data_IF_174968814184
#
_entry.id   IF_174968814184
#
_cell.length_a   1.000
_cell.length_b   1.000
_cell.length_c   1.000
_cell.angle_alpha   90.00
_cell.angle_beta   90.00
_cell.angle_gamma   90.00
#
_symmetry.space_group_name_H-M   'P 1'
#
loop_
_entity.id
_entity.type
_entity.pdbx_description
1 polymer ?
#
# COMPACT_ATOMS: atom_id res chain seq x y z
N UNK A 1 -17.70 -4.47 16.99
CA UNK A 1 -17.20 -3.80 18.24
C UNK A 1 -18.11 -4.01 19.49
N UNK A 2 -19.69 -3.99 19.49
CA UNK A 2 -20.78 -4.15 20.77
C UNK A 2 -20.42 -5.68 21.17
N UNK A 3 -20.08 -7.15 20.18
CA UNK A 3 -19.67 -7.97 20.65
C UNK A 3 -18.31 -8.21 21.94
N UNK A 4 -17.79 -7.43 21.43
CA UNK A 4 -16.14 -7.13 22.15
C UNK A 4 -16.94 -6.57 23.66
N UNK A 5 -17.35 -5.66 23.77
CA UNK A 5 -17.83 -5.28 25.18
C UNK A 5 -18.52 -6.21 25.85
N UNK A 6 -19.54 -7.23 25.36
CA UNK A 6 -19.45 -8.58 26.11
C UNK A 6 -18.63 -9.40 26.54
N UNK A 7 -19.48 -9.65 27.81
CA UNK A 7 -17.99 -10.58 28.86
C UNK A 7 -18.00 -12.05 28.48
N UNK A 8 -18.16 -12.49 27.07
CA UNK A 8 -17.99 -13.59 26.38
C UNK A 8 -16.78 -14.39 27.03
N UNK A 9 -17.02 -15.56 28.12
CA UNK A 9 -16.08 -16.26 28.92
C UNK A 9 -15.71 -17.54 27.80
N UNK A 10 -16.33 -17.67 26.76
CA UNK A 10 -15.85 -19.10 25.96
C UNK A 10 -15.02 -18.67 24.94
N UNK A 11 -13.95 -18.92 25.09
CA UNK A 11 -12.79 -18.70 24.23
C UNK A 11 -13.00 -19.16 22.93
N UNK A 12 -14.09 -19.97 22.12
CA UNK A 12 -14.51 -20.28 21.05
C UNK A 12 -15.39 -19.21 20.70
N UNK A 13 -16.07 -18.81 21.27
CA UNK A 13 -17.27 -17.47 21.11
C UNK A 13 -15.83 -16.35 20.70
N UNK A 14 -14.87 -15.80 21.64
CA UNK A 14 -13.85 -15.29 21.32
C UNK A 14 -13.47 -15.27 20.05
N UNK A 15 -12.98 -16.45 19.75
CA UNK A 15 -11.93 -16.58 18.38
C UNK A 15 -13.24 -16.86 16.99
N UNK A 16 -14.58 -17.02 17.34
CA UNK A 16 -14.97 -16.23 16.07
C UNK A 16 -15.62 -14.96 16.18
N UNK A 17 -15.64 -14.29 17.12
CA UNK A 17 -15.98 -12.74 17.18
C UNK A 17 -14.82 -12.17 16.37
N UNK A 18 -13.39 -12.28 16.61
CA UNK A 18 -12.12 -12.05 16.05
C UNK A 18 -12.13 -12.67 14.28
N UNK A 19 -12.85 -13.86 13.94
CA UNK A 19 -12.65 -13.80 12.44
C UNK A 19 -13.80 -13.06 12.01
N UNK A 20 -14.89 -12.91 12.63
CA UNK A 20 -15.99 -12.10 12.51
C UNK A 20 -15.31 -10.43 11.81
N UNK A 21 -14.63 -9.59 12.73
CA UNK A 21 -13.90 -8.82 12.89
C UNK A 21 -13.09 -8.80 12.09
N UNK A 22 -12.51 -9.32 12.01
CA UNK A 22 -11.40 -9.21 10.73
C UNK A 22 -11.81 -9.38 9.34
N UNK A 23 -13.15 -10.23 8.54
CA UNK A 23 -13.99 -10.22 7.97
C UNK A 23 -14.37 -9.54 7.14
N UNK A 24 -15.09 -8.59 8.31
CA UNK A 24 -16.20 -7.38 8.36
C UNK A 24 -15.27 -6.23 7.87
N UNK A 25 -13.51 -6.20 8.47
CA UNK A 25 -12.66 -5.36 8.25
C UNK A 25 -11.93 -5.30 6.80
N UNK A 26 -12.02 -6.88 6.22
CA UNK A 26 -11.29 -6.97 5.12
C UNK A 26 -12.84 -6.50 3.75
N UNK A 27 -14.22 -6.73 4.49
CA UNK A 27 -14.73 -6.58 3.39
C UNK A 27 -14.89 -4.78 3.37
N UNK A 28 -14.98 -4.38 4.15
CA UNK A 28 -15.06 -2.64 4.23
C UNK A 28 -13.89 -2.46 3.25
N UNK A 29 -12.60 -2.48 3.40
CA UNK A 29 -11.53 -2.43 2.43
C UNK A 29 -11.90 -2.65 1.45
N UNK A 30 -12.24 -4.04 0.80
CA UNK A 30 -12.67 -4.49 -0.41
C UNK A 30 -13.56 -3.41 -1.21
N UNK A 31 -14.98 -2.63 -0.41
CA UNK A 31 -15.82 -1.98 -0.67
C UNK A 31 -15.12 -0.47 -1.15
N UNK A 32 -14.22 -0.26 -0.48
CA UNK A 32 -13.32 1.10 -0.16
C UNK A 32 -12.92 1.25 -1.48
N UNK A 33 -12.19 -0.10 -1.79
CA UNK A 33 -10.89 0.13 -3.17
C UNK A 33 -12.11 -0.18 -4.36
N UNK A 34 -13.29 -0.79 -4.47
CA UNK A 34 -14.16 -0.60 -5.38
C UNK A 34 -14.75 0.30 -5.86
N UNK A 35 -15.10 1.14 -4.39
CA UNK A 35 -15.80 2.36 -4.83
C UNK A 35 -14.86 3.56 -5.62
N UNK A 36 -13.50 3.76 -5.12
CA UNK A 36 -12.52 4.36 -5.41
C UNK A 36 -11.95 3.87 -6.67
N UNK A 37 -11.71 2.85 -7.28
CA UNK A 37 -11.54 1.93 -8.26
C UNK A 37 -12.41 2.77 -9.22
N UNK A 38 -13.82 2.70 -9.04
CA UNK A 38 -14.64 3.15 -9.90
C UNK A 38 -14.61 4.73 -10.04
N UNK A 39 -14.80 5.57 -8.73
CA UNK A 39 -14.42 6.92 -9.38
C UNK A 39 -13.41 6.97 -9.88
N UNK A 40 -11.82 6.41 -9.48
CA UNK A 40 -11.02 7.21 -10.92
C UNK A 40 -10.86 6.52 -11.83
N UNK A 41 -11.59 5.73 -12.74
CA UNK A 41 -12.31 5.06 -13.84
C UNK A 41 -13.47 5.84 -14.76
N UNK A 42 -14.35 6.64 -13.60
CA UNK A 42 -15.49 7.84 -14.19
C UNK A 42 -14.72 9.17 -14.52
N UNK A 43 -13.36 9.29 -13.87
CA UNK A 43 -12.91 10.78 -14.08
C UNK A 43 -13.94 11.60 -13.42
N UNK A 44 -14.64 11.32 -11.99
CA UNK A 44 -15.25 11.77 -11.14
C UNK A 44 -14.35 12.38 -9.72
N UNK A 45 -13.59 12.40 -9.74
CA UNK A 45 -12.58 12.71 -8.95
C UNK A 45 -12.14 14.41 -9.10
N UNK A 46 -12.25 14.96 -7.98
CA UNK A 46 -12.12 16.60 -7.98
C UNK A 46 -11.03 16.44 -7.05
N UNK A 47 -9.34 17.05 -7.46
CA UNK A 47 -8.41 17.28 -6.70
C UNK A 47 -7.95 18.37 -5.66
N UNK A 48 -7.76 17.87 -4.74
CA UNK A 48 -6.88 19.17 -3.32
C UNK A 48 -5.77 19.53 -3.68
N UNK A 49 -5.08 20.41 -4.64
CA UNK A 49 -3.86 20.29 -5.14
C UNK A 49 -3.36 21.45 -3.69
N UNK A 50 -2.52 21.16 -2.77
CA UNK A 50 -1.62 21.71 -1.89
C UNK A 50 0.20 21.59 -1.83
N UNK A 51 0.94 22.72 -1.38
CA UNK A 51 2.11 22.22 -1.45
C UNK A 51 2.26 21.05 -0.17
N UNK A 52 3.22 19.91 -0.06
CA UNK A 52 3.11 18.94 0.47
C UNK A 52 4.84 18.67 0.79
N UNK A 53 5.08 18.29 2.03
CA UNK A 53 6.50 17.57 2.60
C UNK A 53 6.46 16.30 2.41
N UNK A 54 6.93 16.05 1.07
CA UNK A 54 6.95 14.52 0.83
C UNK A 54 7.88 13.84 1.69
N UNK A 55 9.22 14.13 2.12
CA UNK A 55 9.78 13.53 3.25
C UNK A 55 8.45 13.11 4.82
N UNK A 56 7.82 14.29 5.06
CA UNK A 56 7.42 13.95 6.18
C UNK A 56 6.45 13.29 6.11
N UNK A 57 5.70 13.19 4.78
CA UNK A 57 4.58 11.90 4.49
C UNK A 57 4.99 10.26 4.14
N UNK A 58 6.43 10.49 3.84
CA UNK A 58 6.99 9.19 3.66
C UNK A 58 7.05 8.64 5.03
N UNK A 59 7.39 9.17 6.19
CA UNK A 59 7.87 9.39 7.30
C UNK A 59 6.57 8.98 8.36
N UNK A 60 5.52 9.69 7.91
CA UNK A 60 4.19 9.28 8.46
C UNK A 60 3.62 8.18 7.92
N UNK A 61 3.94 8.06 6.67
CA UNK A 61 3.30 6.18 6.25
C UNK A 61 3.74 5.21 6.82
N UNK A 62 5.64 5.74 6.95
CA UNK A 62 6.52 4.45 7.43
C UNK A 62 6.11 4.09 8.85
N UNK A 63 5.61 5.04 9.72
CA UNK A 63 5.26 4.80 11.35
C UNK A 63 3.48 3.67 11.29
N UNK A 64 2.64 4.28 10.42
CA UNK A 64 1.75 3.34 10.18
C UNK A 64 1.82 2.43 10.03
N UNK A 65 2.94 1.59 9.57
CA UNK A 65 3.45 0.25 8.67
C UNK A 65 4.23 -0.32 9.65
N UNK A 66 4.86 0.44 10.98
CA UNK A 66 5.91 -0.62 11.88
C UNK A 66 5.27 -1.92 12.42
N UNK A 67 4.38 -1.60 12.55
CA UNK A 67 3.56 -2.69 13.69
C UNK A 67 3.52 -4.06 12.48
N UNK A 68 3.28 -3.62 11.43
CA UNK A 68 3.57 -4.81 10.04
C UNK A 68 4.36 -5.04 9.74
N UNK A 69 5.11 -4.72 9.72
CA UNK A 69 6.67 -5.14 9.34
C UNK A 69 7.18 -5.54 10.20
N UNK A 70 7.27 -5.38 11.82
CA UNK A 70 7.60 -6.24 12.89
C UNK A 70 7.00 -7.50 13.11
N UNK A 71 5.77 -7.35 12.58
CA UNK A 71 5.00 -8.51 12.91
C UNK A 71 5.23 -9.89 11.76
N UNK A 72 6.25 -9.47 10.79
CA UNK A 72 6.67 -9.95 9.43
C UNK A 72 8.35 -10.02 9.92
N UNK A 73 8.82 -9.42 10.58
CA UNK A 73 10.54 -9.18 10.61
C UNK A 73 11.26 -8.65 10.08
N UNK A 74 10.50 -7.59 9.22
CA UNK A 74 10.83 -6.99 8.17
C UNK A 74 11.56 -5.43 8.28
N UNK A 75 12.85 -5.40 7.71
CA UNK A 75 13.51 -4.13 8.56
C UNK A 75 13.46 -2.90 7.42
N UNK A 76 12.91 -2.32 7.60
CA UNK A 76 12.99 -0.87 6.56
C UNK A 76 14.24 0.22 6.73
N UNK A 77 14.57 0.14 5.29
CA UNK A 77 15.86 1.40 5.27
C UNK A 77 15.16 2.27 4.81
N UNK A 78 14.98 3.32 5.59
CA UNK A 78 14.77 4.81 4.57
C UNK A 78 16.05 5.68 4.15
N UNK A 79 16.40 5.94 3.46
CA UNK A 79 16.75 7.17 2.44
C UNK A 79 16.66 8.36 2.12
N UNK A 80 15.96 8.93 3.07
CA UNK A 80 15.74 10.36 2.50
C UNK A 80 16.56 11.50 3.10
N UNK A 81 15.98 12.36 1.91
CA UNK A 81 17.02 13.67 2.00
C UNK A 81 16.90 14.91 3.65
N UNK A 82 18.02 14.85 4.06
CA UNK A 82 17.65 15.75 5.30
C UNK A 82 17.03 17.04 4.84
N UNK A 83 16.53 17.68 3.56
CA UNK A 83 16.17 18.60 3.31
C UNK A 83 14.58 18.49 3.08
N UNK A 84 14.16 19.41 3.08
CA UNK A 84 12.21 19.12 2.76
C UNK A 84 12.20 18.98 1.38
N UNK A 85 11.42 18.27 0.79
CA UNK A 85 11.15 17.52 -0.92
C UNK A 85 9.52 18.31 -1.33
N UNK A 86 9.48 19.51 -1.33
CA UNK A 86 8.35 20.39 -1.07
C UNK A 86 7.97 19.72 -2.85
N UNK A 87 6.33 18.88 -2.58
CA UNK A 87 5.75 18.97 -3.97
C UNK A 87 4.17 19.34 -4.26
N UNK A 88 3.76 19.30 -5.22
CA UNK A 88 2.45 20.19 -5.19
C UNK A 88 1.66 18.70 -5.26
N UNK A 89 1.34 18.39 -4.46
CA UNK A 89 -0.29 17.21 -4.94
C UNK A 89 -1.62 17.22 -4.09
N UNK A 90 -2.46 16.07 -4.45
CA UNK A 90 -3.66 15.72 -2.85
C UNK A 90 -2.99 15.15 -2.00
N UNK A 91 -2.96 15.87 -1.12
CA UNK A 91 -2.02 14.76 0.55
C UNK A 91 -3.03 13.76 0.52
N UNK A 92 -3.99 13.77 0.11
CA UNK A 92 -5.24 12.30 0.94
C UNK A 92 -4.89 11.47 -0.28
N UNK A 93 -4.95 11.44 -1.49
CA UNK A 93 -4.82 10.98 -2.60
C UNK A 93 -3.21 10.35 -2.22
N UNK A 94 -2.14 10.98 -2.36
CA UNK A 94 -0.76 10.77 -2.38
C UNK A 94 -0.72 10.16 -1.22
N UNK A 95 -1.00 10.06 0.14
CA UNK A 95 -1.25 9.40 1.48
C UNK A 95 -1.64 7.54 0.94
N UNK A 96 -2.97 7.81 0.28
CA UNK A 96 -3.30 6.47 -0.20
C UNK A 96 -2.20 6.02 -1.34
N UNK A 97 -1.89 6.43 -2.36
CA UNK A 97 -0.54 5.71 -3.01
C UNK A 97 0.17 4.96 -2.26
N UNK A 98 0.88 6.12 -0.92
CA UNK A 98 1.74 5.61 -0.53
C UNK A 98 1.24 4.07 0.85
N UNK A 99 0.07 4.35 1.07
CA UNK A 99 -0.54 2.83 2.04
C UNK A 99 -0.71 2.13 0.97
N UNK A 100 -1.27 2.14 -0.38
CA UNK A 100 -1.03 0.95 -1.02
C UNK A 100 -0.20 0.24 -1.43
N UNK A 101 1.53 0.02 -1.83
CA UNK A 101 2.56 0.09 -1.83
C UNK A 101 3.30 -0.45 -0.79
N UNK A 102 3.12 0.47 0.77
CA UNK A 102 3.43 -0.35 1.74
C UNK A 102 2.82 -1.55 2.46
N UNK A 103 1.48 -1.17 1.99
CA UNK A 103 0.98 -2.65 2.32
C UNK A 103 1.14 -4.12 1.54
N UNK A 104 1.76 -3.78 -0.14
CA UNK A 104 1.87 -4.80 -0.91
C UNK A 104 3.38 -4.76 -0.39
N UNK A 105 3.97 -4.04 0.62
CA UNK A 105 5.58 -4.79 0.57
C UNK A 105 5.22 -5.26 1.93
N UNK A 106 4.34 -4.73 2.80
CA UNK A 106 3.78 -5.75 4.05
C UNK A 106 3.29 -7.20 4.31
N UNK A 107 2.81 -6.91 2.96
CA UNK A 107 2.12 -8.21 2.25
C UNK A 107 2.37 -9.32 2.06
N UNK A 108 3.72 -9.34 0.63
CA UNK A 108 4.33 -10.41 -0.02
C UNK A 108 6.07 -9.96 0.35
N UNK A 109 6.88 -9.04 0.91
CA UNK A 109 8.07 -9.18 1.42
C UNK A 109 8.46 -10.30 1.83
N UNK A 110 9.58 -10.91 1.31
CA UNK A 110 9.67 -12.34 2.29
C UNK A 110 10.06 -12.19 3.77
N UNK A 111 10.01 -12.79 4.73
CA UNK A 111 10.34 -12.34 5.63
C UNK A 111 11.74 -12.40 6.36
N UNK A 112 11.85 -11.68 7.27
CA UNK A 112 12.98 -11.47 7.81
C UNK A 112 14.09 -10.52 7.02
N UNK A 113 13.81 -10.18 5.77
CA UNK A 113 14.19 -9.43 4.99
C UNK A 113 14.22 -7.76 5.31
N UNK A 114 14.86 -6.72 4.10
CA UNK A 114 14.55 -5.28 4.29
C UNK A 114 13.51 -4.62 3.16
N UNK A 115 13.29 -3.65 3.83
CA UNK A 115 12.04 -2.78 2.75
C UNK A 115 12.96 -1.74 2.58
N UNK A 116 13.29 -1.36 1.29
CA UNK A 116 14.36 0.36 1.39
C UNK A 116 13.17 0.93 0.86
N UNK A 117 13.35 2.07 0.75
CA UNK A 117 12.24 3.18 0.70
C UNK A 117 13.26 4.58 0.45
N UNK A 118 13.69 4.70 -0.80
CA UNK A 118 14.31 5.55 -1.12
C UNK A 118 13.46 6.98 -1.70
N UNK A 119 14.31 8.01 -1.67
CA UNK A 119 13.47 9.63 -2.09
C UNK A 119 15.09 10.22 -2.76
N UNK A 120 14.35 10.87 -3.89
CA UNK A 120 15.60 11.59 -4.90
C UNK A 120 14.74 12.71 -5.27
N UNK A 121 15.36 13.38 -5.49
CA UNK A 121 14.61 14.74 -5.75
C UNK A 121 16.42 15.36 -6.70
N UNK A 122 15.53 14.87 -9.06
CA UNK A 122 16.15 15.44 -9.83
C UNK A 122 15.71 15.85 -10.56
N UNK A 123 16.13 16.70 -11.41
CA UNK A 123 15.86 17.45 -12.52
C UNK A 123 14.36 18.14 -12.30
N UNK A 124 14.32 18.89 -10.68
CA UNK A 124 12.92 19.79 -10.64
C UNK A 124 11.88 18.44 -10.10
N UNK A 125 11.81 17.23 -9.98
CA UNK A 125 11.18 15.80 -9.82
C UNK A 125 11.32 15.76 -8.52
N UNK A 126 10.47 14.70 -7.80
CA UNK A 126 10.81 13.99 -6.69
C UNK A 126 10.76 12.17 -7.02
N UNK A 127 11.45 11.55 -6.91
CA UNK A 127 10.88 10.07 -7.32
C UNK A 127 11.12 9.34 -5.74
N UNK A 128 10.31 8.71 -5.65
CA UNK A 128 10.13 8.23 -4.56
C UNK A 128 10.44 6.07 -4.99
N UNK A 129 10.92 5.63 -4.45
CA UNK A 129 11.00 4.32 -4.89
C UNK A 129 10.77 3.22 -3.53
N UNK A 130 9.83 2.04 -3.52
CA UNK A 130 9.87 1.12 -2.44
C UNK A 130 10.15 -0.27 -3.06
N UNK A 131 11.31 -1.20 -2.41
CA UNK A 131 11.85 -2.08 -3.07
C UNK A 131 11.63 -3.43 -1.53
N UNK A 132 11.38 -4.07 -2.37
CA UNK A 132 11.41 -5.59 -1.20
C UNK A 132 12.04 -6.70 -2.09
N UNK A 133 12.24 -8.07 -1.31
CA UNK A 133 12.57 -8.82 -2.09
C UNK A 133 10.85 -9.73 -1.86
N UNK A 134 10.06 -10.93 -2.97
CA UNK A 134 8.98 -11.25 -3.00
C UNK A 134 9.37 -12.30 -2.35
N UNK A 135 8.15 -12.93 -1.64
CA UNK A 135 8.41 -14.25 -0.72
C UNK A 135 7.72 -15.58 -2.08
N UNK A 136 7.51 -15.18 -2.71
CA UNK A 136 6.98 -15.93 -3.63
C UNK A 136 7.77 -15.71 -5.08
N UNK A 137 7.73 -16.61 -6.28
CA UNK A 137 8.59 -16.22 -6.99
C UNK A 137 7.31 -15.30 -8.27
N UNK A 138 7.82 -14.51 -8.70
CA UNK A 138 6.92 -13.63 -9.59
C UNK A 138 7.13 -13.76 -11.23
N UNK A 139 6.24 -14.68 -11.33
CA UNK A 139 5.93 -15.30 -12.70
C UNK A 139 5.36 -14.73 -14.04
N UNK A 140 4.84 -13.24 -13.21
CA UNK A 140 4.06 -12.04 -14.28
C UNK A 140 4.79 -10.71 -14.43
N UNK A 141 4.58 -10.24 -15.69
CA UNK A 141 5.13 -8.80 -15.81
C UNK A 141 4.57 -8.44 -15.33
N UNK A 142 4.86 -7.15 -14.93
CA UNK A 142 4.79 -5.64 -14.08
C UNK A 142 3.28 -5.24 -15.13
N UNK A 143 2.92 -5.15 -16.00
CA UNK A 143 2.01 -4.72 -16.41
C UNK A 143 0.92 -5.14 -16.36
N UNK A 144 0.90 -6.83 -16.05
CA UNK A 144 0.22 -7.62 -15.07
C UNK A 144 -0.45 -7.13 -13.87
N UNK A 145 0.65 -6.66 -13.22
CA UNK A 145 0.16 -6.34 -11.80
C UNK A 145 -0.49 -5.00 -11.33
N UNK A 146 -0.41 -4.27 -12.79
CA UNK A 146 -0.56 -3.19 -12.38
C UNK A 146 -2.31 -3.48 -13.16
N UNK A 147 -2.74 -4.39 -13.80
CA UNK A 147 -4.31 -4.56 -13.83
C UNK A 147 -5.02 -4.93 -12.62
N UNK A 148 -6.35 -4.58 -13.29
CA UNK A 148 -7.19 -4.32 -12.22
C UNK A 148 -7.61 -6.10 -12.02
N UNK A 149 -8.01 -6.31 -10.35
CA UNK A 149 -8.18 -7.86 -10.14
C UNK A 149 -7.06 -8.68 -10.50
N UNK A 150 -5.65 -8.34 -10.76
CA UNK A 150 -5.01 -9.79 -11.43
C UNK A 150 -4.54 -9.62 -9.83
N UNK A 151 -4.04 -10.76 -9.86
CA UNK A 151 -3.38 -11.69 -8.98
C UNK A 151 -2.40 -12.39 -9.23
N UNK A 152 -1.25 -12.71 -8.71
CA UNK A 152 -0.28 -13.89 -9.21
C UNK A 152 -1.18 -15.30 -8.62
N UNK A 153 -1.19 -16.17 -9.22
CA UNK A 153 -1.68 -17.44 -9.03
C UNK A 153 -1.58 -17.84 -7.51
N UNK A 154 0.04 -17.69 -6.92
CA UNK A 154 -0.10 -17.94 -5.19
C UNK A 154 -0.81 -17.02 -4.22
N UNK A 155 -1.35 -15.96 -4.93
CA UNK A 155 -1.58 -14.77 -4.09
C UNK A 155 -3.36 -14.99 -3.80
N UNK A 156 -3.59 -15.80 -4.33
CA UNK A 156 -5.14 -16.08 -4.24
C UNK A 156 -5.80 -16.48 -3.23
N UNK A 157 -4.53 -17.09 -2.30
CA UNK A 157 -5.33 -17.53 -0.56
C UNK A 157 -5.09 -16.29 0.22
N UNK A 158 -3.57 -15.09 -0.41
CA UNK A 158 -3.60 -13.98 0.18
C UNK A 158 -4.43 -13.09 0.65
N UNK A 159 -4.64 -12.36 1.78
CA UNK A 159 -5.46 -11.50 1.61
C UNK A 159 -5.77 -9.73 0.46
N UNK A 160 -6.33 -9.71 -0.06
CA UNK A 160 -5.91 -8.72 -1.05
C UNK A 160 -7.74 -8.16 -1.86
N UNK A 161 -7.82 -7.17 -2.44
CA UNK A 161 -8.52 -6.81 -3.44
C UNK A 161 -7.90 -6.98 -4.55
N UNK A 162 -6.85 -6.91 -4.69
CA UNK A 162 -5.61 -6.89 -5.99
C UNK A 162 -6.19 -5.75 -6.36
N UNK A 163 -6.46 -4.49 -6.20
CA UNK A 163 -6.45 -2.86 -6.30
C UNK A 163 -5.73 -2.16 -6.40
N UNK A 164 -5.07 -2.76 -4.91
CA UNK A 164 -4.14 -1.24 -4.45
C UNK A 164 -3.19 -0.73 -5.62
N UNK A 165 -2.20 -1.65 -6.25
CA UNK A 165 -1.34 -1.16 -7.39
C UNK A 165 -1.97 -0.58 -8.31
N UNK A 166 -3.13 -0.87 -8.48
CA UNK A 166 -3.61 0.13 -10.12
C UNK A 166 -4.61 1.51 -9.67
N UNK A 167 -4.75 0.97 -8.55
CA UNK A 167 -5.01 2.29 -7.53
C UNK A 167 -4.10 3.34 -7.56
N UNK A 168 -2.94 2.84 -6.41
CA UNK A 168 -2.30 3.59 -6.75
C UNK A 168 -1.29 4.77 -8.29
N UNK A 169 -1.25 3.52 -9.26
CA UNK A 169 -0.89 4.32 -10.40
C UNK A 169 -1.87 5.13 -10.93
N UNK A 170 -2.88 5.43 -10.93
CA UNK A 170 -4.01 6.07 -10.96
C UNK A 170 -3.73 7.42 -10.19
N UNK A 171 -3.90 7.04 -8.96
CA UNK A 171 -4.05 8.45 -8.49
C UNK A 171 -2.33 8.86 -8.62
N UNK A 172 -1.77 8.79 -9.07
CA UNK A 172 -0.68 9.05 -9.03
C UNK A 172 -0.63 9.98 -10.23
N UNK A 173 -0.98 9.01 -11.51
CA UNK A 173 -1.23 9.42 -12.97
C UNK A 173 -2.63 11.08 -12.74
N UNK A 174 -3.17 11.15 -12.19
CA UNK A 174 -4.33 11.71 -12.00
C UNK A 174 -3.46 12.74 -11.57
N UNK A 175 -2.79 13.02 -10.52
CA UNK A 175 -2.21 14.16 -9.87
C UNK A 175 -0.78 14.38 -10.80
N UNK A 176 -0.62 13.91 -12.02
CA UNK A 176 0.44 14.61 -13.36
C UNK A 176 2.01 13.84 -12.61
N UNK A 177 1.79 12.88 -11.84
CA UNK A 177 3.20 11.90 -11.65
C UNK A 177 3.18 10.86 -12.44
N UNK A 178 4.24 9.82 -12.67
CA UNK A 178 4.47 8.48 -13.03
C UNK A 178 4.35 7.49 -12.32
N UNK A 179 3.68 6.46 -12.54
CA UNK A 179 3.71 5.42 -11.54
C UNK A 179 4.49 3.63 -12.42
N UNK A 180 5.72 3.86 -11.72
CA UNK A 180 6.47 2.45 -12.66
C UNK A 180 6.57 0.91 -11.63
N UNK A 181 6.66 0.14 -11.91
CA UNK A 181 6.85 -1.04 -11.48
C UNK A 181 7.90 -1.98 -12.04
N UNK A 182 8.90 -2.02 -11.22
CA UNK A 182 10.24 -2.74 -11.71
C UNK A 182 10.01 -4.27 -11.36
N UNK A 183 10.50 -5.26 -11.93
CA UNK A 183 10.64 -6.62 -11.51
C UNK A 183 11.64 -7.33 -12.07
N UNK A 184 12.82 -7.56 -11.33
CA UNK A 184 14.15 -8.37 -11.38
C UNK A 184 14.51 -10.02 -10.59
N UNK A 185 13.80 -10.97 -10.95
CA UNK A 185 14.12 -11.60 -10.44
C UNK A 185 12.57 -12.17 -9.21
N UNK A 186 13.34 -12.19 -8.19
CA UNK A 186 12.42 -12.11 -6.54
C UNK A 186 12.00 -10.51 -6.26
N UNK A 187 13.06 -9.43 -6.62
CA UNK A 187 12.91 -7.96 -6.44
C UNK A 187 11.57 -7.66 -7.10
N UNK A 188 11.12 -6.89 -6.12
CA UNK A 188 9.69 -5.77 -6.64
C UNK A 188 10.12 -4.28 -6.35
#
# INVERSE_FOLDING_TARGET
>A
ELLKQEDLKDPKIQRYIEVLEQKSQRLKTLTEDVVEASKVSSGNITLEFMNLNLVEMIQQTSGEFEEKFKARDLEEVMNLPNEEVVIRADGRRLWRVLSNIYNNAAKYAMQGTRVYADLEKKDGMAYFSLKNVSEQPLNISADELTERFIRGDVSRSTEGSGLGLSIAQSLTEMQGGTFELYLDGDLF
#
